data_IF_767853733007
#
_entry.id   IF_767853733007
#
_cell.length_a   1.000
_cell.length_b   1.000
_cell.length_c   1.000
_cell.angle_alpha   90.00
_cell.angle_beta   90.00
_cell.angle_gamma   90.00
#
_symmetry.space_group_name_H-M   'P 1'
#
loop_
_entity.id
_entity.type
_entity.pdbx_description
1 polymer ?
#
# COMPACT_ATOMS: atom_id res chain seq x y z
N UNK A 1 18.44 -43.72 7.62
CA UNK A 1 17.41 -42.75 7.14
C UNK A 1 17.88 -41.66 6.05
N UNK A 2 17.17 -41.93 4.82
CA UNK A 2 17.84 -41.49 3.63
C UNK A 2 17.09 -39.84 3.53
N UNK A 3 17.67 -38.82 4.03
CA UNK A 3 17.27 -37.22 3.22
C UNK A 3 16.69 -37.42 2.11
N UNK A 4 15.88 -36.54 0.66
CA UNK A 4 15.62 -36.49 -0.47
C UNK A 4 15.79 -35.09 -0.55
N UNK A 5 16.20 -34.41 -0.88
CA UNK A 5 16.23 -32.78 -1.00
C UNK A 5 15.22 -32.52 -2.09
N UNK A 6 14.51 -32.24 -2.31
CA UNK A 6 12.98 -31.99 -3.09
C UNK A 6 13.53 -30.36 -3.46
N UNK A 7 14.23 -29.81 -4.66
CA UNK A 7 14.05 -28.85 -5.22
C UNK A 7 12.33 -27.99 -5.27
N UNK A 8 12.19 -27.40 -4.50
CA UNK A 8 10.96 -26.62 -5.20
C UNK A 8 11.20 -25.35 -5.86
N UNK A 9 10.69 -25.42 -6.92
CA UNK A 9 11.07 -24.37 -7.70
C UNK A 9 12.18 -23.65 -7.84
N UNK A 10 12.69 -23.69 -9.38
CA UNK A 10 13.87 -22.93 -9.87
C UNK A 10 13.64 -21.33 -9.65
N UNK A 11 14.64 -21.05 -8.76
CA UNK A 11 15.71 -19.68 -8.69
C UNK A 11 15.24 -18.78 -9.91
N UNK A 12 14.79 -17.46 -9.40
CA UNK A 12 14.20 -16.25 -10.56
C UNK A 12 15.94 -16.34 -10.90
N UNK A 13 16.10 -16.30 -12.78
CA UNK A 13 17.28 -15.56 -13.18
C UNK A 13 17.68 -14.17 -12.70
N UNK A 14 18.77 -14.21 -12.53
CA UNK A 14 19.14 -12.82 -12.03
C UNK A 14 19.44 -11.68 -12.71
N UNK A 15 18.41 -10.34 -13.02
CA UNK A 15 18.76 -9.53 -13.16
C UNK A 15 16.87 -8.69 -13.72
N UNK A 16 16.10 -9.92 -14.03
CA UNK A 16 14.65 -9.79 -14.31
C UNK A 16 13.92 -9.09 -13.25
N UNK A 17 12.91 -8.09 -13.06
CA UNK A 17 12.17 -7.89 -12.04
C UNK A 17 10.79 -8.79 -12.72
N UNK A 18 10.79 -9.15 -11.64
CA UNK A 18 8.85 -9.96 -11.53
C UNK A 18 8.25 -9.32 -10.50
N UNK A 19 6.81 -8.82 -11.07
CA UNK A 19 6.02 -8.30 -10.34
C UNK A 19 5.31 -9.84 -9.78
N UNK A 20 5.48 -9.24 -8.51
CA UNK A 20 5.04 -9.67 -7.09
C UNK A 20 3.91 -9.93 -6.88
N UNK A 21 3.33 -11.06 -5.90
CA UNK A 21 1.85 -11.06 -5.57
C UNK A 21 1.23 -9.41 -4.80
N UNK A 22 2.44 -9.49 -4.05
CA UNK A 22 2.59 -7.96 -3.39
C UNK A 22 2.05 -6.59 -4.24
N UNK A 23 2.67 -6.35 -5.31
CA UNK A 23 2.98 -5.13 -6.46
C UNK A 23 1.18 -5.59 -6.80
N UNK A 24 0.90 -6.28 -7.13
CA UNK A 24 -0.49 -6.53 -8.11
C UNK A 24 -1.47 -6.24 -6.69
N UNK A 25 -1.51 -6.61 -5.26
CA UNK A 25 -1.87 -6.12 -4.56
C UNK A 25 -1.84 -4.42 -4.03
N UNK A 26 -1.14 -3.79 -4.04
CA UNK A 26 -0.45 -2.78 -4.23
C UNK A 26 -1.59 -1.71 -5.30
N UNK A 27 -2.01 -2.37 -6.69
CA UNK A 27 -1.85 -1.58 -7.91
C UNK A 27 -3.63 -1.52 -7.31
N UNK A 28 -3.84 -2.02 -6.75
CA UNK A 28 -5.23 -2.80 -6.58
C UNK A 28 -5.65 -2.03 -5.73
N UNK A 29 -5.13 -1.44 -4.26
CA UNK A 29 -5.47 -0.63 -3.35
C UNK A 29 -6.00 0.98 -4.22
N UNK A 30 -6.99 1.24 -3.35
CA UNK A 30 -8.05 2.27 -3.35
C UNK A 30 -6.79 3.80 -2.50
N UNK A 31 -6.73 3.07 -1.53
CA UNK A 31 -5.63 4.04 -0.82
C UNK A 31 -3.85 3.58 -0.73
N UNK A 32 -3.24 3.88 -0.44
CA UNK A 32 -1.67 3.58 -0.32
C UNK A 32 -0.79 4.46 1.10
N UNK A 33 -0.48 3.84 2.11
CA UNK A 33 0.19 4.85 3.18
C UNK A 33 1.85 4.59 2.71
N UNK A 34 1.99 5.61 2.42
CA UNK A 34 3.14 5.97 2.10
C UNK A 34 4.46 5.92 3.20
N UNK A 35 4.28 7.11 4.23
CA UNK A 35 4.87 6.76 6.02
C UNK A 35 4.19 7.21 6.97
N UNK A 36 4.80 6.90 7.72
CA UNK A 36 3.80 6.93 9.59
C UNK A 36 5.29 7.83 10.33
N UNK A 37 4.65 9.27 10.15
CA UNK A 37 5.00 9.87 11.48
C UNK A 37 3.78 10.33 12.67
N UNK A 38 3.81 11.77 13.12
CA UNK A 38 2.94 12.61 13.81
C UNK A 38 1.56 12.15 12.81
N UNK A 39 1.63 11.99 11.68
CA UNK A 39 0.60 11.69 10.75
C UNK A 39 0.79 10.88 9.57
N UNK A 40 -0.60 10.48 9.09
CA UNK A 40 -0.34 9.16 8.24
C UNK A 40 -0.18 9.97 6.84
N UNK A 41 1.02 9.50 5.99
CA UNK A 41 1.07 9.83 4.83
C UNK A 41 0.58 8.92 3.71
N UNK A 42 -0.32 9.57 3.23
CA UNK A 42 -1.49 9.04 2.00
C UNK A 42 -1.44 9.17 0.76
N UNK A 43 -1.88 7.84 -0.01
CA UNK A 43 -1.63 8.52 -1.73
C UNK A 43 -2.80 8.14 -1.94
N UNK A 44 -4.14 8.30 -2.60
CA UNK A 44 -5.48 8.02 -3.02
C UNK A 44 -4.89 7.65 -4.02
N UNK A 45 -4.92 6.60 -4.74
CA UNK A 45 -4.73 6.09 -6.32
C UNK A 45 -6.09 6.20 -6.99
N UNK A 46 -7.45 6.39 -6.33
CA UNK A 46 -8.89 6.41 -6.84
C UNK A 46 -8.93 7.97 -7.04
N UNK A 47 -8.70 8.26 -8.21
CA UNK A 47 -9.10 9.79 -8.42
C UNK A 47 -10.90 10.34 -8.07
N UNK A 48 -11.60 9.60 -7.20
CA UNK A 48 -12.78 9.65 -6.99
C UNK A 48 -12.65 10.30 -5.58
N UNK A 49 -11.70 10.03 -5.25
CA UNK A 49 -11.71 9.88 -3.48
C UNK A 49 -11.10 11.45 -3.18
N UNK A 50 -11.41 12.68 -2.60
CA UNK A 50 -10.88 13.74 -2.32
C UNK A 50 -11.38 13.96 -0.74
N UNK A 51 -10.49 14.11 -0.06
CA UNK A 51 -10.62 14.37 1.36
C UNK A 51 -10.10 15.77 2.07
N UNK A 52 -11.25 16.08 3.22
CA UNK A 52 -11.14 17.43 3.46
C UNK A 52 -11.57 17.64 4.79
N UNK A 53 -11.23 18.22 5.44
CA UNK A 53 -12.11 18.55 7.08
C UNK A 53 -11.04 18.14 7.82
N UNK A 54 -11.63 18.47 9.11
CA UNK A 54 -10.51 17.86 10.48
C UNK A 54 -9.42 16.86 10.61
N UNK A 55 -8.12 16.80 10.63
CA UNK A 55 -7.70 15.95 10.48
C UNK A 55 -6.83 15.50 8.95
N UNK A 56 -7.06 16.17 8.32
CA UNK A 56 -6.47 16.05 6.60
C UNK A 56 -6.15 17.16 6.26
N UNK A 57 -4.98 17.09 5.74
CA UNK A 57 -4.38 18.00 5.03
C UNK A 57 -3.40 17.37 3.56
N UNK A 58 -4.18 18.59 2.31
CA UNK A 58 -4.02 17.99 1.60
C UNK A 58 -2.38 18.46 1.23
N UNK A 59 -2.05 18.05 0.09
CA UNK A 59 -0.50 18.22 -0.42
C UNK A 59 -0.84 18.13 -2.11
N UNK A 60 -2.04 18.21 -2.65
CA UNK A 60 -2.62 18.13 -3.84
C UNK A 60 -1.85 16.17 -4.80
N UNK A 61 -2.67 16.57 -5.61
CA UNK A 61 -2.51 15.08 -6.84
C UNK A 61 -2.87 13.64 -6.15
N UNK A 62 -3.72 14.17 -4.68
CA UNK A 62 -3.99 12.70 -4.01
C UNK A 62 -3.20 12.55 -2.90
N UNK A 63 -2.42 13.31 -2.75
CA UNK A 63 -1.71 13.22 -1.46
C UNK A 63 -1.94 13.79 -0.20
N UNK A 64 -2.46 13.22 0.82
CA UNK A 64 -2.81 13.97 2.02
C UNK A 64 -1.81 13.17 3.75
N UNK A 65 -2.04 13.99 4.46
CA UNK A 65 -1.49 13.81 6.05
C UNK A 65 -3.02 13.82 6.46
N UNK A 66 -3.07 12.68 6.89
CA UNK A 66 -4.45 12.09 7.51
C UNK A 66 -3.87 12.03 9.45
N UNK A 67 -4.86 12.37 9.82
CA UNK A 67 -4.71 11.62 11.69
C UNK A 67 -5.16 9.69 11.83
N UNK A 68 -4.62 9.64 12.63
CA UNK A 68 -4.45 7.77 12.87
C UNK A 68 -6.66 7.57 13.00
N UNK A 69 -7.49 8.87 13.63
CA UNK A 69 -8.69 8.80 13.70
C UNK A 69 -9.51 8.70 11.80
N UNK A 70 -8.73 9.25 11.13
CA UNK A 70 -9.17 9.62 9.79
C UNK A 70 -8.89 8.51 9.39
N UNK A 71 -7.71 8.44 9.26
CA UNK A 71 -7.28 6.65 8.48
C UNK A 71 -8.42 5.25 9.16
N UNK A 72 -8.57 5.45 9.96
CA UNK A 72 -9.15 3.99 10.31
C UNK A 72 -10.92 4.38 10.33
N UNK A 73 -11.24 5.39 10.07
CA UNK A 73 -12.20 5.78 9.17
C UNK A 73 -12.04 4.97 7.52
N UNK A 74 -11.27 5.52 6.85
CA UNK A 74 -10.65 5.20 5.59
C UNK A 74 -10.68 3.94 5.40
N UNK A 75 -9.99 3.12 6.63
CA UNK A 75 -9.80 1.65 6.37
C UNK A 75 -11.10 0.92 6.43
N UNK A 76 -12.45 0.94 6.78
CA UNK A 76 -13.61 0.63 6.54
C UNK A 76 -14.80 0.66 5.94
N UNK A 77 -13.87 2.11 4.58
CA UNK A 77 -14.76 2.34 3.59
C UNK A 77 -13.37 1.84 2.08
N UNK A 78 -12.46 1.59 2.28
CA UNK A 78 -11.94 1.79 1.16
C UNK A 78 -10.68 0.76 1.19
N UNK A 79 -9.76 -0.11 0.62
CA UNK A 79 -9.12 -0.93 0.15
C UNK A 79 -7.67 0.15 0.52
N UNK A 80 -7.05 0.02 1.74
CA UNK A 80 -6.07 0.57 1.99
C UNK A 80 -4.96 -0.21 2.07
N UNK A 81 -3.58 -0.30 1.67
CA UNK A 81 -2.37 -0.69 1.62
C UNK A 81 -1.32 -0.21 2.13
N UNK A 82 -0.16 -0.84 2.60
CA UNK A 82 0.97 0.37 3.06
C UNK A 82 2.48 -0.25 1.59
N UNK A 83 2.74 0.93 1.63
CA UNK A 83 3.88 1.05 0.28
C UNK A 83 5.11 0.45 0.64
N UNK A 84 5.65 0.61 1.88
CA UNK A 84 6.52 0.01 2.40
C UNK A 84 6.94 -1.45 2.73
#
# INVERSE_FOLDING_TARGET
MKATIAMTKDAQPRGEYKETSLDAQKKQADILIQAIDDKYSIRCQNKNIALSGRGVTSYGNGNYAVTETVLNKLKKQYRVECDF
#
